data_IF_934529557972
#
_entry.id   IF_934529557972
#
_cell.length_a   1.000
_cell.length_b   1.000
_cell.length_c   1.000
_cell.angle_alpha   90.00
_cell.angle_beta   90.00
_cell.angle_gamma   90.00
#
_symmetry.space_group_name_H-M   'P 1'
#
loop_
_entity.id
_entity.type
_entity.pdbx_description
1 polymer ?
#
# COMPACT_ATOMS: atom_id res chain seq x y z
N UNK A 1 -55.45 12.62 -11.51
CA UNK A 1 -55.96 14.05 -11.22
C UNK A 1 -56.01 14.94 -12.44
N UNK A 2 -56.87 14.38 -13.46
CA UNK A 2 -57.57 15.56 -14.64
C UNK A 2 -56.66 16.04 -15.78
N UNK A 3 -55.09 14.87 -16.48
CA UNK A 3 -54.66 15.47 -17.20
C UNK A 3 -55.09 16.03 -18.18
N UNK A 4 -56.46 15.47 -18.78
CA UNK A 4 -57.39 15.90 -19.98
C UNK A 4 -58.21 17.33 -19.28
N UNK A 5 -58.06 17.73 -18.68
CA UNK A 5 -58.74 19.38 -18.28
C UNK A 5 -57.43 20.05 -18.30
N UNK A 6 -55.89 19.73 -17.73
CA UNK A 6 -54.84 20.69 -17.33
C UNK A 6 -54.90 21.09 -19.19
N UNK A 7 -54.77 20.06 -20.13
CA UNK A 7 -54.58 19.87 -21.65
C UNK A 7 -55.23 20.83 -22.16
N UNK A 8 -56.39 20.64 -22.20
CA UNK A 8 -57.82 21.06 -22.54
C UNK A 8 -57.73 22.88 -22.07
N UNK A 9 -57.56 23.25 -21.30
CA UNK A 9 -57.46 24.46 -20.06
C UNK A 9 -56.05 25.26 -20.93
N UNK A 10 -55.26 24.14 -21.68
CA UNK A 10 -53.77 24.78 -22.07
C UNK A 10 -54.13 25.11 -23.43
N UNK A 11 -55.08 24.18 -24.12
CA UNK A 11 -55.18 24.60 -25.73
C UNK A 11 -56.18 25.55 -25.26
N UNK A 12 -56.83 26.20 -24.67
CA UNK A 12 -58.37 27.10 -25.04
C UNK A 12 -57.17 28.75 -24.32
N UNK A 13 -56.25 28.40 -23.34
CA UNK A 13 -55.35 29.45 -23.40
C UNK A 13 -54.26 29.71 -24.79
N UNK A 14 -54.00 28.84 -24.98
CA UNK A 14 -53.32 29.34 -26.42
C UNK A 14 -53.93 29.71 -27.29
N UNK A 15 -55.09 29.60 -27.77
CA UNK A 15 -55.97 30.29 -28.47
C UNK A 15 -56.31 31.82 -28.42
N UNK A 16 -56.82 31.75 -26.74
CA UNK A 16 -57.43 33.27 -26.12
C UNK A 16 -55.71 34.18 -26.37
N UNK A 17 -54.30 33.09 -26.40
CA UNK A 17 -53.33 34.28 -26.60
C UNK A 17 -53.01 34.71 -27.87
N UNK A 18 -53.77 34.75 -28.96
CA UNK A 18 -53.76 35.00 -29.74
C UNK A 18 -53.59 36.40 -30.20
N UNK A 19 -54.88 36.35 -29.68
CA UNK A 19 -56.12 38.09 -29.33
C UNK A 19 -54.60 38.49 -28.54
N UNK A 20 -54.85 40.11 -29.01
CA UNK A 20 -54.16 41.40 -28.42
C UNK A 20 -55.46 41.92 -27.26
N UNK A 21 -56.22 41.33 -27.51
CA UNK A 21 -57.69 42.25 -26.14
C UNK A 21 -58.33 41.28 -25.73
N UNK A 22 -59.29 41.15 -24.51
CA UNK A 22 -60.53 40.07 -24.11
C UNK A 22 -61.59 40.20 -24.97
N UNK A 23 -61.44 41.38 -25.51
CA UNK A 23 -62.54 41.90 -26.57
C UNK A 23 -62.15 41.26 -27.52
N UNK A 24 -61.64 41.15 -28.91
CA UNK A 24 -61.02 40.49 -29.50
C UNK A 24 -61.36 39.13 -29.33
N UNK A 25 -60.82 38.33 -28.03
CA UNK A 25 -60.81 37.23 -27.53
C UNK A 25 -62.40 36.40 -27.85
N UNK A 26 -63.12 37.34 -27.17
CA UNK A 26 -64.71 36.49 -27.25
C UNK A 26 -65.68 36.93 -28.66
N UNK A 27 -65.07 37.58 -28.84
CA UNK A 27 -65.61 37.32 -30.82
C UNK A 27 -65.30 36.02 -31.68
N UNK A 28 -64.16 35.26 -30.75
CA UNK A 28 -64.00 34.01 -31.61
C UNK A 28 -63.78 33.03 -30.61
N UNK A 29 -64.87 32.23 -30.18
CA UNK A 29 -65.52 31.41 -29.35
C UNK A 29 -64.16 30.09 -29.68
N UNK A 30 -63.94 29.73 -28.69
CA UNK A 30 -62.97 28.17 -28.99
C UNK A 30 -63.75 27.23 -29.22
N UNK A 31 -63.37 26.46 -30.33
CA UNK A 31 -64.39 25.45 -31.05
C UNK A 31 -65.03 24.25 -29.90
N UNK A 32 -66.80 23.89 -30.44
CA UNK A 32 -67.64 23.26 -29.71
C UNK A 32 -67.31 23.72 -28.32
N UNK A 33 -67.12 25.26 -27.95
CA UNK A 33 -67.83 25.56 -27.15
C UNK A 33 -68.93 26.75 -27.24
N UNK A 34 -70.25 26.94 -25.86
CA UNK A 34 -70.83 27.91 -25.93
C UNK A 34 -70.20 29.17 -25.45
N UNK A 35 -70.98 30.36 -25.88
CA UNK A 35 -70.45 31.89 -25.91
C UNK A 35 -70.51 32.09 -24.52
N UNK A 36 -71.38 31.81 -23.41
CA UNK A 36 -71.12 31.94 -22.17
C UNK A 36 -70.17 31.44 -21.40
N UNK A 37 -69.99 30.40 -21.65
CA UNK A 37 -68.82 29.60 -21.26
C UNK A 37 -67.01 29.84 -21.78
N UNK A 38 -67.12 30.73 -22.93
CA UNK A 38 -66.10 31.09 -23.47
C UNK A 38 -66.05 32.87 -22.51
N UNK A 39 -67.02 33.04 -22.62
CA UNK A 39 -66.77 34.11 -21.80
C UNK A 39 -66.37 34.24 -20.40
N UNK A 40 -66.79 33.14 -19.87
CA UNK A 40 -65.84 33.09 -18.62
C UNK A 40 -64.36 32.53 -18.36
N UNK A 41 -63.88 31.76 -19.39
CA UNK A 41 -62.73 31.28 -19.65
C UNK A 41 -62.03 32.69 -20.25
N UNK A 42 -62.34 33.71 -20.81
CA UNK A 42 -61.96 35.10 -21.04
C UNK A 42 -61.52 35.61 -19.82
N UNK A 43 -62.71 35.58 -19.45
CA UNK A 43 -62.86 36.38 -17.89
C UNK A 43 -61.65 35.58 -16.89
N UNK A 44 -61.57 34.42 -16.63
CA UNK A 44 -60.39 33.95 -16.25
C UNK A 44 -58.84 34.28 -16.46
N UNK A 45 -58.33 34.14 -17.51
CA UNK A 45 -57.55 34.36 -17.96
C UNK A 45 -57.19 36.06 -18.18
N UNK A 46 -58.00 36.89 -18.26
CA UNK A 46 -58.05 37.88 -18.36
C UNK A 46 -57.80 38.84 -16.69
N UNK A 47 -57.96 38.05 -15.72
CA UNK A 47 -58.21 38.07 -14.26
C UNK A 47 -56.57 38.06 -13.75
N UNK A 48 -56.63 39.37 -13.05
CA UNK A 48 -55.24 39.63 -11.92
C UNK A 48 -54.61 38.48 -11.21
N UNK A 49 -55.72 37.71 -11.00
CA UNK A 49 -54.44 36.41 -10.12
C UNK A 49 -53.90 35.53 -11.00
N UNK A 50 -54.61 35.21 -12.42
CA UNK A 50 -53.93 34.17 -13.12
C UNK A 50 -52.50 34.81 -14.04
N UNK A 51 -52.78 36.06 -14.53
CA UNK A 51 -51.68 36.72 -15.11
C UNK A 51 -50.51 36.98 -13.79
N UNK A 52 -50.82 37.34 -12.76
CA UNK A 52 -49.70 37.27 -11.46
C UNK A 52 -49.03 36.10 -11.53
N UNK A 53 -49.63 34.61 -11.77
CA UNK A 53 -49.65 32.92 -11.28
C UNK A 53 -49.11 33.04 -12.91
N UNK A 54 -49.22 33.18 -14.00
CA UNK A 54 -48.71 33.39 -14.92
C UNK A 54 -47.38 33.61 -15.14
N UNK A 55 -46.74 34.96 -14.75
CA UNK A 55 -45.60 36.09 -14.87
C UNK A 55 -44.73 34.91 -13.83
N UNK A 56 -45.00 35.12 -12.71
CA UNK A 56 -44.41 33.71 -11.62
C UNK A 56 -43.86 32.67 -12.03
N UNK A 57 -45.07 32.09 -12.82
CA UNK A 57 -44.21 30.79 -13.57
C UNK A 57 -43.44 30.83 -14.65
N UNK A 58 -43.59 31.95 -15.65
CA UNK A 58 -42.56 32.26 -16.81
C UNK A 58 -41.10 32.57 -15.93
N UNK A 59 -40.78 33.12 -14.68
CA UNK A 59 -39.65 33.63 -14.85
C UNK A 59 -39.06 32.31 -13.53
N UNK A 60 -40.19 31.53 -12.96
CA UNK A 60 -39.40 30.12 -12.37
C UNK A 60 -39.05 29.31 -13.73
N UNK A 61 -39.66 29.34 -14.60
CA UNK A 61 -39.28 28.06 -15.52
C UNK A 61 -38.01 28.93 -16.15
N UNK A 62 -37.92 30.17 -16.72
CA UNK A 62 -36.38 30.90 -16.98
C UNK A 62 -35.37 30.45 -15.86
N UNK A 63 -35.74 30.46 -14.70
CA UNK A 63 -34.40 30.34 -13.66
C UNK A 63 -34.26 28.75 -13.69
N UNK A 64 -35.03 27.82 -14.63
CA UNK A 64 -34.82 26.27 -14.67
C UNK A 64 -33.69 26.28 -15.49
N UNK A 65 -32.09 25.88 -14.88
CA UNK A 65 -30.78 25.65 -15.89
C UNK A 65 -31.09 24.22 -16.38
N UNK A 66 -31.06 23.26 -15.53
CA UNK A 66 -30.68 21.72 -15.52
C UNK A 66 -32.86 21.36 -15.80
N UNK A 67 -32.64 21.05 -17.18
CA UNK A 67 -34.23 20.20 -18.20
C UNK A 67 -33.85 18.67 -17.74
N UNK A 68 -34.69 17.86 -17.64
CA UNK A 68 -34.34 16.55 -17.72
C UNK A 68 -35.75 15.88 -18.91
N UNK A 69 -35.62 14.96 -19.74
CA UNK A 69 -36.24 14.67 -20.48
C UNK A 69 -37.21 13.37 -20.34
N UNK A 70 -37.67 13.29 -18.97
CA UNK A 70 -38.23 12.16 -18.47
C UNK A 70 -39.81 12.38 -18.57
N UNK A 71 -40.34 13.82 -18.96
CA UNK A 71 -41.78 14.36 -18.62
C UNK A 71 -42.40 14.05 -17.65
N UNK A 72 -43.60 13.47 -17.85
CA UNK A 72 -44.01 13.45 -16.13
C UNK A 72 -43.64 12.09 -15.90
N UNK A 73 -42.91 11.00 -15.99
CA UNK A 73 -42.34 9.68 -15.36
C UNK A 73 -41.44 10.42 -14.58
N UNK A 74 -42.15 9.72 -13.38
CA UNK A 74 -40.54 9.81 -12.21
C UNK A 74 -39.43 8.97 -12.39
N UNK A 75 -38.21 10.13 -11.65
CA UNK A 75 -36.94 9.02 -12.05
C UNK A 75 -36.77 7.65 -11.44
N UNK A 76 -38.00 7.32 -10.41
CA UNK A 76 -38.03 5.57 -10.34
C UNK A 76 -38.72 4.89 -11.46
N UNK A 77 -39.39 5.85 -12.21
CA UNK A 77 -39.99 4.50 -13.27
C UNK A 77 -39.24 5.00 -14.09
N UNK A 78 -37.97 6.08 -14.41
CA UNK A 78 -36.98 6.16 -15.62
C UNK A 78 -36.21 5.11 -15.03
N UNK A 79 -35.96 4.66 -13.56
CA UNK A 79 -34.93 3.46 -13.47
C UNK A 79 -35.30 2.25 -14.02
N UNK A 80 -36.58 1.82 -13.75
CA UNK A 80 -37.16 0.47 -13.96
C UNK A 80 -37.32 0.14 -15.12
N UNK A 81 -37.65 1.29 -15.95
CA UNK A 81 -37.56 1.24 -17.78
C UNK A 81 -35.88 0.90 -18.25
N UNK A 82 -35.12 1.22 -17.87
CA UNK A 82 -33.87 0.89 -18.07
C UNK A 82 -32.89 -0.32 -17.15
N UNK A 83 -33.82 -0.46 -16.64
CA UNK A 83 -33.26 -2.07 -15.52
C UNK A 83 -32.82 -3.11 -17.40
N UNK A 84 -31.62 -3.47 -16.96
CA UNK A 84 -31.01 -4.09 -18.34
C UNK A 84 -31.30 -5.81 -17.62
N UNK A 85 -32.28 -6.37 -18.26
CA UNK A 85 -32.02 -8.05 -18.17
C UNK A 85 -30.90 -8.57 -17.59
N UNK A 86 -30.07 -8.63 -18.19
CA UNK A 86 -28.52 -8.94 -17.43
C UNK A 86 -28.31 -8.06 -15.92
N UNK A 87 -28.65 -6.83 -15.91
CA UNK A 87 -28.19 -6.21 -14.44
C UNK A 87 -29.36 -5.29 -13.89
N UNK A 88 -29.46 -5.93 -12.80
CA UNK A 88 -30.67 -6.03 -11.76
C UNK A 88 -30.21 -3.90 -11.59
N UNK A 89 -29.59 -3.47 -11.50
CA UNK A 89 -28.93 -1.71 -11.10
C UNK A 89 -28.68 -0.86 -12.37
N UNK A 90 -29.05 -0.09 -12.80
CA UNK A 90 -28.71 1.47 -13.33
C UNK A 90 -27.62 2.30 -12.24
N UNK A 91 -26.61 2.28 -13.07
CA UNK A 91 -25.58 2.99 -12.03
C UNK A 91 -26.57 4.71 -12.21
N UNK A 92 -26.28 5.63 -11.21
CA UNK A 92 -26.96 6.62 -10.89
C UNK A 92 -26.39 7.76 -12.00
N UNK A 93 -25.14 7.60 -12.31
CA UNK A 93 -24.67 8.14 -13.34
C UNK A 93 -25.12 7.92 -15.10
N UNK A 94 -26.07 6.84 -15.35
CA UNK A 94 -26.51 6.09 -16.59
C UNK A 94 -27.63 6.63 -16.65
N UNK A 95 -28.27 6.68 -15.34
CA UNK A 95 -29.25 7.06 -15.22
C UNK A 95 -29.49 9.03 -15.40
N UNK A 96 -28.61 9.59 -14.62
CA UNK A 96 -28.81 10.87 -15.14
C UNK A 96 -28.17 11.19 -16.38
N UNK A 97 -27.46 10.79 -17.50
CA UNK A 97 -26.93 10.77 -18.71
C UNK A 97 -28.43 10.51 -19.48
N UNK A 98 -29.33 9.57 -19.21
CA UNK A 98 -30.40 8.89 -19.84
C UNK A 98 -31.49 10.08 -19.88
N UNK A 99 -31.77 10.48 -18.59
CA UNK A 99 -32.57 12.05 -18.49
C UNK A 99 -31.99 12.77 -18.42
N UNK A 100 -31.26 12.97 -18.69
CA UNK A 100 -30.68 14.66 -19.48
C UNK A 100 -30.31 14.62 -20.84
N UNK A 101 -30.42 13.72 -21.80
CA UNK A 101 -30.22 13.80 -23.05
C UNK A 101 -31.06 13.49 -23.48
N UNK A 102 -31.48 14.02 -24.88
CA UNK A 102 -32.31 13.95 -26.10
C UNK A 102 -32.21 12.67 -26.82
N UNK A 103 -33.07 12.22 -27.58
CA UNK A 103 -33.28 11.33 -28.87
C UNK A 103 -32.16 10.93 -29.73
N UNK A 104 -32.01 12.47 -29.85
CA UNK A 104 -30.48 11.64 -30.47
C UNK A 104 -28.99 12.02 -29.74
N UNK A 105 -29.32 11.73 -28.57
CA UNK A 105 -28.00 12.06 -27.94
C UNK A 105 -27.59 13.34 -27.06
N UNK A 106 -27.61 14.19 -27.85
CA UNK A 106 -27.29 15.64 -27.04
C UNK A 106 -27.98 15.92 -26.11
N UNK A 107 -27.24 16.28 -25.19
CA UNK A 107 -27.42 17.21 -23.42
C UNK A 107 -28.14 17.93 -23.86
N UNK A 108 -29.44 17.82 -22.51
CA UNK A 108 -30.73 19.28 -22.55
C UNK A 108 -29.43 20.48 -22.51
N UNK A 109 -28.72 20.90 -21.81
CA UNK A 109 -27.78 21.91 -21.41
C UNK A 109 -26.68 21.75 -21.04
N UNK A 110 -25.63 22.70 -21.67
CA UNK A 110 -24.27 22.50 -20.75
C UNK A 110 -24.14 22.68 -19.22
N UNK A 111 -25.15 22.60 -18.64
CA UNK A 111 -24.69 22.11 -17.24
C UNK A 111 -24.91 21.26 -16.52
N UNK A 112 -25.92 20.99 -17.36
CA UNK A 112 -25.90 18.90 -17.46
C UNK A 112 -25.03 18.20 -17.81
N UNK A 113 -24.36 18.71 -18.72
CA UNK A 113 -22.59 17.95 -19.37
C UNK A 113 -22.21 18.21 -18.21
N UNK A 114 -21.65 19.28 -18.06
CA UNK A 114 -20.69 19.36 -16.92
C UNK A 114 -20.86 18.61 -15.55
N UNK A 115 -22.18 19.08 -15.17
CA UNK A 115 -22.77 18.23 -14.02
C UNK A 115 -22.03 16.87 -14.14
N UNK A 116 -22.27 16.24 -15.32
CA UNK A 116 -21.85 14.70 -15.60
C UNK A 116 -20.76 14.54 -15.39
N UNK A 117 -19.74 15.39 -15.93
CA UNK A 117 -18.44 15.27 -16.54
C UNK A 117 -17.39 15.52 -15.26
N UNK A 118 -18.23 16.47 -14.63
CA UNK A 118 -17.43 16.54 -12.85
C UNK A 118 -17.48 15.42 -12.16
N UNK A 119 -18.83 14.90 -12.03
CA UNK A 119 -18.72 14.19 -11.08
C UNK A 119 -18.46 12.72 -11.21
N UNK A 120 -18.32 12.22 -12.81
CA UNK A 120 -17.13 11.24 -13.37
C UNK A 120 -15.94 11.80 -12.90
N UNK A 121 -15.36 12.88 -13.04
CA UNK A 121 -13.77 13.19 -12.24
C UNK A 121 -13.56 13.21 -11.06
N UNK A 122 -14.42 13.42 -10.21
CA UNK A 122 -14.25 13.20 -8.67
C UNK A 122 -14.43 11.69 -8.82
N UNK A 123 -15.27 10.41 -9.46
CA UNK A 123 -15.31 9.37 -9.02
C UNK A 123 -14.29 8.51 -9.41
N UNK A 124 -13.44 9.54 -10.66
CA UNK A 124 -11.81 8.92 -10.91
C UNK A 124 -10.86 9.23 -9.72
N UNK A 125 -10.77 10.41 -9.29
CA UNK A 125 -10.26 11.35 -8.43
C UNK A 125 -9.92 10.49 -6.96
N UNK A 126 -11.69 9.92 -6.90
CA UNK A 126 -11.34 8.83 -5.38
C UNK A 126 -10.84 7.27 -5.72
N UNK A 127 -11.19 7.04 -6.80
CA UNK A 127 -10.37 5.63 -7.17
C UNK A 127 -9.00 5.87 -6.98
N UNK A 128 -8.36 6.87 -7.52
CA UNK A 128 -6.51 7.02 -7.49
C UNK A 128 -6.72 7.44 -6.28
N UNK A 129 -7.16 8.37 -5.34
CA UNK A 129 -6.89 8.04 -3.71
C UNK A 129 -6.70 7.58 -3.30
N UNK A 130 -7.50 6.27 -3.55
CA UNK A 130 -7.38 5.24 -2.88
C UNK A 130 -6.58 4.00 -2.90
N UNK A 131 -6.07 3.95 -4.40
CA UNK A 131 -4.93 3.15 -5.05
C UNK A 131 -3.55 4.05 -4.34
N UNK A 132 -3.24 5.53 -4.12
CA UNK A 132 -2.58 5.48 -3.65
C UNK A 132 -2.39 5.04 -1.94
N UNK A 133 -3.58 5.77 -1.55
CA UNK A 133 -3.62 5.13 -0.01
C UNK A 133 -3.16 3.64 0.12
N UNK A 134 -3.30 2.58 -0.52
CA UNK A 134 -2.59 1.34 -0.87
C UNK A 134 -1.84 0.93 -0.89
N UNK A 135 -1.31 2.02 -1.99
CA UNK A 135 1.03 1.51 -2.42
C UNK A 135 0.96 1.90 -0.97
N UNK A 136 0.37 3.46 -0.41
CA UNK A 136 1.34 3.85 0.66
C UNK A 136 1.29 2.70 2.09
N UNK A 137 0.34 1.97 2.18
CA UNK A 137 0.43 0.70 2.97
C UNK A 137 1.33 0.10 2.53
N UNK A 138 1.30 -0.16 1.41
CA UNK A 138 2.11 -1.27 1.01
C UNK A 138 3.60 -1.43 0.83
N UNK A 139 3.89 0.37 1.14
CA UNK A 139 5.45 0.76 1.35
C UNK A 139 5.89 0.53 2.85
N UNK A 140 4.65 1.34 3.39
CA UNK A 140 4.81 1.56 4.77
C UNK A 140 5.14 -0.27 5.16
N UNK A 141 4.55 -1.29 5.23
CA UNK A 141 4.35 -2.75 5.48
C UNK A 141 6.37 -3.00 4.80
N UNK A 142 6.50 -3.13 3.61
CA UNK A 142 7.84 -3.24 3.33
C UNK A 142 8.69 -2.71 3.87
N UNK A 143 9.11 -1.38 4.86
CA UNK A 143 9.76 -0.73 5.57
C UNK A 143 9.89 -1.68 6.52
N UNK A 144 8.25 -2.32 7.40
CA UNK A 144 8.92 -2.74 8.10
C UNK A 144 9.22 -4.26 8.33
N UNK A 145 8.84 -4.76 6.89
CA UNK A 145 9.16 -6.01 7.13
C UNK A 145 11.07 -5.80 6.68
N UNK A 146 11.92 -5.23 6.07
CA UNK A 146 13.02 -4.67 5.75
C UNK A 146 13.83 -4.40 7.21
N UNK A 147 13.01 -3.73 8.40
CA UNK A 147 13.72 -3.94 9.90
C UNK A 147 13.98 -4.30 10.23
N UNK A 148 12.69 -5.68 10.26
CA UNK A 148 13.05 -6.92 10.98
C UNK A 148 13.80 -7.92 10.38
N UNK A 149 13.88 -7.75 9.27
CA UNK A 149 15.12 -8.75 8.45
C UNK A 149 16.32 -8.21 8.34
N UNK A 150 17.15 -6.90 9.06
CA UNK A 150 18.04 -6.79 9.68
C UNK A 150 18.09 -6.80 10.96
N UNK A 151 17.48 -6.62 11.59
CA UNK A 151 17.62 -7.08 13.50
C UNK A 151 17.74 -8.66 13.26
N UNK A 152 16.76 -9.89 12.25
CA UNK A 152 17.24 -10.73 12.11
C UNK A 152 19.01 -11.24 12.26
N UNK A 153 19.30 -10.37 10.71
CA UNK A 153 20.93 -11.07 10.36
C UNK A 153 21.71 -10.26 11.68
N UNK A 154 21.29 -9.16 12.13
CA UNK A 154 22.12 -9.03 13.50
C UNK A 154 22.01 -9.71 14.59
N UNK A 155 20.96 -10.22 14.78
CA UNK A 155 20.73 -11.51 15.47
C UNK A 155 21.72 -12.83 15.38
N UNK A 156 21.38 -13.29 13.95
CA UNK A 156 22.50 -14.32 13.24
C UNK A 156 23.79 -14.31 13.52
N UNK A 157 24.20 -12.84 13.16
CA UNK A 157 25.71 -12.14 13.42
C UNK A 157 26.53 -12.43 14.36
N UNK A 158 25.51 -11.43 15.48
CA UNK A 158 25.72 -11.75 17.05
C UNK A 158 26.20 -13.29 17.31
N UNK A 159 25.32 -14.38 17.23
CA UNK A 159 25.17 -15.58 17.45
C UNK A 159 26.48 -16.59 16.71
N UNK A 160 26.77 -15.81 15.65
CA UNK A 160 27.94 -16.75 14.82
C UNK A 160 29.22 -15.98 14.95
N UNK A 161 29.41 -14.62 15.82
CA UNK A 161 30.50 -14.30 15.89
C UNK A 161 30.56 -15.21 17.51
N UNK A 162 29.83 -15.06 18.80
CA UNK A 162 29.66 -16.34 19.53
C UNK A 162 30.70 -17.06 19.39
N UNK A 163 29.85 -18.04 18.26
CA UNK A 163 30.49 -19.14 18.18
C UNK A 163 31.46 -19.72 17.41
N UNK A 164 32.24 -18.13 16.27
CA UNK A 164 33.80 -18.14 16.51
C UNK A 164 34.76 -18.20 17.20
N UNK A 165 34.04 -17.22 18.23
CA UNK A 165 34.71 -17.10 19.41
C UNK A 165 34.99 -18.32 20.08
N UNK A 166 33.93 -18.90 20.21
CA UNK A 166 33.94 -20.60 20.98
C UNK A 166 34.86 -21.16 20.75
N UNK A 167 34.95 -21.16 19.39
CA UNK A 167 35.91 -22.44 18.04
C UNK A 167 37.39 -21.47 18.62
N UNK A 168 37.56 -20.15 18.37
CA UNK A 168 38.93 -19.96 18.68
C UNK A 168 39.59 -20.41 20.03
N UNK A 169 38.51 -20.18 21.33
CA UNK A 169 38.40 -20.94 22.59
C UNK A 169 39.00 -21.79 22.39
N UNK A 170 38.20 -22.70 21.83
CA UNK A 170 38.81 -24.41 22.22
C UNK A 170 39.46 -24.42 21.31
N UNK A 171 39.82 -24.38 20.32
CA UNK A 171 41.41 -24.43 19.47
C UNK A 171 42.59 -24.12 20.32
N UNK A 172 42.55 -22.71 21.03
CA UNK A 172 43.69 -22.24 21.66
C UNK A 172 43.85 -23.18 23.01
N UNK A 173 42.85 -23.64 23.53
CA UNK A 173 43.13 -24.51 24.29
C UNK A 173 44.21 -25.93 23.94
N UNK A 174 43.24 -26.16 22.79
CA UNK A 174 44.04 -27.34 22.08
C UNK A 174 45.32 -27.43 21.71
N UNK A 175 45.66 -26.62 21.67
CA UNK A 175 47.23 -26.13 21.56
C UNK A 175 47.78 -25.26 22.54
N UNK A 176 47.57 -24.85 23.47
CA UNK A 176 48.08 -25.13 25.07
C UNK A 176 48.05 -26.71 25.14
N UNK A 177 47.68 -27.79 25.64
CA UNK A 177 47.81 -29.10 25.90
C UNK A 177 48.82 -29.60 24.72
N UNK A 178 48.56 -29.28 23.74
CA UNK A 178 49.76 -30.16 22.52
C UNK A 178 50.95 -29.83 22.97
N UNK A 179 51.12 -28.09 23.37
CA UNK A 179 52.70 -27.48 23.14
C UNK A 179 53.00 -27.78 24.81
N UNK A 180 51.86 -28.40 25.79
CA UNK A 180 52.59 -28.58 27.23
C UNK A 180 52.63 -30.19 26.95
N UNK A 181 52.15 -30.99 26.21
CA UNK A 181 52.77 -32.44 26.52
C UNK A 181 53.56 -32.15 25.49
N UNK A 182 54.18 -31.53 23.95
CA UNK A 182 55.47 -31.41 23.46
C UNK A 182 56.45 -30.89 24.72
N UNK A 183 56.46 -29.75 25.34
CA UNK A 183 57.45 -29.57 26.44
C UNK A 183 57.87 -30.41 27.13
N UNK A 184 56.72 -31.34 27.50
CA UNK A 184 57.00 -33.10 28.76
C UNK A 184 57.97 -33.74 27.80
N UNK A 185 57.33 -34.37 26.67
CA UNK A 185 58.32 -35.09 25.81
C UNK A 185 59.77 -34.49 25.82
N UNK A 186 59.87 -33.08 25.53
CA UNK A 186 61.35 -33.09 25.46
C UNK A 186 61.82 -32.74 26.94
N UNK A 187 61.13 -32.98 27.79
CA UNK A 187 62.29 -32.52 29.28
C UNK A 187 62.34 -33.95 29.30
N UNK A 188 61.60 -34.86 29.50
CA UNK A 188 61.80 -36.44 29.25
C UNK A 188 63.00 -36.77 28.63
N UNK A 189 62.97 -36.45 27.37
CA UNK A 189 63.89 -36.68 26.31
C UNK A 189 65.19 -35.98 27.12
N UNK A 190 65.58 -34.33 27.61
CA UNK A 190 66.71 -34.11 28.15
C UNK A 190 67.13 -34.50 29.23
N UNK A 191 66.36 -34.86 29.93
CA UNK A 191 66.51 -36.13 31.49
C UNK A 191 67.07 -36.95 31.09
N UNK A 192 66.61 -37.63 29.97
CA UNK A 192 67.30 -39.12 30.01
C UNK A 192 68.80 -39.65 29.38
N UNK A 193 68.94 -37.83 28.06
CA UNK A 193 70.60 -37.33 27.71
C UNK A 193 71.29 -37.14 29.00
N UNK A 194 70.67 -36.04 29.85
CA UNK A 194 71.69 -35.48 31.12
C UNK A 194 72.12 -36.64 31.89
N UNK A 195 70.67 -38.39 32.02
CA UNK A 195 71.29 -39.25 32.82
C UNK A 195 72.61 -40.23 32.22
N UNK A 196 72.55 -40.30 30.54
CA UNK A 196 73.29 -40.94 30.30
C UNK A 196 74.44 -40.55 30.07
N UNK A 197 74.81 -39.17 29.98
CA UNK A 197 76.02 -38.53 29.66
C UNK A 197 76.78 -38.65 31.48
N UNK A 198 75.60 -38.39 32.95
CA UNK A 198 76.32 -38.76 33.75
C UNK A 198 76.58 -40.16 33.94
N UNK A 199 76.47 -41.24 33.10
CA UNK A 199 76.68 -42.52 33.21
C UNK A 199 77.87 -42.53 32.62
N UNK A 200 78.27 -41.76 31.16
CA UNK A 200 79.67 -41.68 30.66
C UNK A 200 80.36 -40.91 31.53
N UNK A 201 80.15 -39.82 32.26
CA UNK A 201 81.49 -39.33 33.31
C UNK A 201 81.45 -40.30 34.38
N UNK A 202 81.20 -40.54 35.05
CA UNK A 202 81.21 -42.26 36.17
C UNK A 202 82.10 -42.93 35.17
N UNK A 203 82.17 -43.46 34.35
CA UNK A 203 82.72 -44.84 33.65
C UNK A 203 84.17 -43.62 33.19
N UNK A 204 84.28 -42.15 32.28
CA UNK A 204 85.37 -41.93 32.21
C UNK A 204 85.98 -41.51 33.55
N UNK A 205 85.61 -41.69 34.83
CA UNK A 205 86.47 -41.15 36.04
C UNK A 205 86.62 -42.25 36.53
N UNK A 206 85.84 -43.98 36.53
CA UNK A 206 86.50 -45.03 36.95
C UNK A 206 87.73 -44.94 36.52
N UNK A 207 87.31 -45.21 34.79
CA UNK A 207 88.53 -45.12 33.89
C UNK A 207 89.79 -44.13 34.09
N UNK A 208 90.09 -43.29 34.96
CA UNK A 208 90.51 -42.05 35.09
C UNK A 208 91.43 -43.10 36.29
N UNK A 209 90.51 -43.52 37.36
CA UNK A 209 90.90 -43.87 38.57
C UNK A 209 91.92 -45.02 38.77
N UNK A 210 91.37 -45.93 37.83
CA UNK A 210 92.25 -46.98 37.39
C UNK A 210 93.57 -46.65 36.69
N UNK A 211 93.70 -45.87 35.79
CA UNK A 211 94.75 -45.24 34.88
C UNK A 211 95.51 -44.95 36.23
N UNK A 212 95.58 -43.67 37.15
CA UNK A 212 96.22 -43.21 38.31
C UNK A 212 96.39 -44.90 39.04
N UNK A 213 95.90 -45.47 39.38
CA UNK A 213 96.16 -46.63 40.30
C UNK A 213 96.99 -47.87 39.82
N UNK A 214 97.18 -47.98 38.75
CA UNK A 214 98.09 -48.34 37.40
C UNK A 214 99.39 -47.42 37.42
N UNK A 215 99.25 -46.23 37.47
CA UNK A 215 100.29 -45.30 37.75
C UNK A 215 101.04 -45.50 38.95
N UNK A 216 100.21 -45.15 40.54
CA UNK A 216 100.61 -45.72 41.74
C UNK A 216 101.13 -47.17 41.80
N UNK A 217 100.85 -47.96 40.85
CA UNK A 217 101.48 -49.26 41.21
C UNK A 217 103.05 -49.20 40.45
N UNK A 218 103.17 -48.75 39.44
CA UNK A 218 104.39 -48.52 38.29
C UNK A 218 105.43 -47.51 39.20
N UNK A 219 104.87 -46.68 40.10
CA UNK A 219 105.80 -45.91 40.85
C UNK A 219 106.17 -46.51 42.09
N UNK A 220 105.42 -47.40 42.84
CA UNK A 220 105.83 -48.27 43.86
C UNK A 220 107.22 -49.31 43.41
N UNK A 221 107.13 -49.14 42.66
CA UNK A 221 107.90 -50.39 41.67
C UNK A 221 109.42 -49.87 41.51
N UNK A 222 109.64 -48.69 41.72
CA UNK A 222 110.99 -47.50 41.10
C UNK A 222 111.72 -46.82 42.65
N UNK A 223 111.21 -47.25 43.49
CA UNK A 223 112.30 -46.99 44.78
C UNK A 223 113.06 -47.74 45.17
N UNK A 224 114.49 -47.37 44.80
CA UNK A 224 115.39 -48.19 45.32
C UNK A 224 115.95 -47.89 46.36
N UNK A 225 115.99 -48.60 47.86
CA UNK A 225 116.52 -48.30 48.75
C UNK A 225 117.90 -48.04 48.80
N UNK A 226 118.74 -46.90 49.21
CA UNK A 226 120.17 -46.46 49.31
C UNK A 226 120.66 -47.68 50.07
N UNK A 227 121.91 -47.94 49.52
CA UNK A 227 122.81 -48.57 50.52
C UNK A 227 124.09 -47.75 50.10
N UNK A 228 125.03 -47.72 51.36
CA UNK A 228 126.38 -47.27 51.91
C UNK A 228 127.49 -47.65 50.76
N UNK A 229 128.30 -46.55 51.04
CA UNK A 229 130.08 -46.06 50.65
C UNK A 229 130.09 -44.57 51.07
#
# INVERSE_FOLDING_TARGET
>A
MNTAYRTHRNRMFQHYSVFNSKEEALEHPYPEMNKEEWTRVCDLFASEEFQRRSAINKENRAKLKIVHTSGARSFQRARALLKNPESDEISPALLYKKTHTNKDGMWTSEDARENFLEEARLQIEEMRARQLEYEALLVKRSDMEQTMREHLQMMEEQQRKKDEELMQMMAEQQRKKDEEHRKMMEEQQRTLVEQQERRMQLMAEQMREQLVEQIRQLQSRSTPKRKFG
#
